data_IF_681251335121
#
_entry.id   IF_681251335121
#
_cell.length_a   1.000
_cell.length_b   1.000
_cell.length_c   1.000
_cell.angle_alpha   90.00
_cell.angle_beta   90.00
_cell.angle_gamma   90.00
#
_symmetry.space_group_name_H-M   'P 1'
#
loop_
_entity.id
_entity.type
_entity.pdbx_description
1 polymer ?
#
# COMPACT_ATOMS: atom_id res chain seq x y z
N UNK A 1 12.84 8.70 -3.41
CA UNK A 1 11.51 8.72 -4.47
C UNK A 1 11.42 7.70 -5.08
N UNK A 2 9.82 7.68 -4.62
CA UNK A 2 8.75 6.37 -4.80
C UNK A 2 8.53 6.76 -6.64
N UNK A 3 8.76 5.76 -7.21
CA UNK A 3 7.87 5.35 -8.56
C UNK A 3 6.92 4.23 -8.84
N UNK A 4 5.83 5.36 -9.31
CA UNK A 4 4.78 4.61 -9.64
C UNK A 4 4.05 4.07 -10.87
N UNK A 5 4.05 2.59 -11.46
CA UNK A 5 3.79 2.48 -12.64
C UNK A 5 1.90 2.16 -12.95
N UNK A 6 1.56 2.74 -13.83
CA UNK A 6 -0.15 2.87 -13.87
C UNK A 6 -0.58 1.89 -15.02
N UNK A 7 -1.65 1.22 -15.10
CA UNK A 7 -2.43 0.74 -15.98
C UNK A 7 -3.65 0.81 -15.61
N UNK A 8 -4.06 1.83 -17.14
CA UNK A 8 -5.64 2.06 -17.34
C UNK A 8 -6.70 1.87 -16.87
N UNK A 9 -8.13 2.43 -16.00
CA UNK A 9 -8.73 3.60 -16.78
C UNK A 9 -9.85 4.00 -16.43
N UNK A 10 -10.37 4.86 -16.69
CA UNK A 10 -11.52 5.35 -16.19
C UNK A 10 -11.96 6.25 -15.11
N UNK A 11 -11.36 6.67 -13.84
CA UNK A 11 -12.17 7.08 -13.10
C UNK A 11 -10.89 8.11 -11.97
N UNK A 12 -11.24 9.53 -11.80
CA UNK A 12 -10.90 10.36 -11.15
C UNK A 12 -10.21 9.29 -9.86
N UNK A 13 -8.67 9.72 -9.40
CA UNK A 13 -8.12 9.53 -8.19
C UNK A 13 -7.75 8.10 -7.70
N UNK A 14 -7.91 6.95 -8.80
CA UNK A 14 -7.35 5.47 -8.48
C UNK A 14 -6.07 5.36 -9.25
N UNK A 15 -5.06 4.82 -8.47
CA UNK A 15 -3.71 4.53 -9.77
C UNK A 15 -3.15 3.42 -8.95
N UNK A 16 -2.67 2.41 -9.51
CA UNK A 16 -2.26 0.93 -9.07
C UNK A 16 -0.55 1.54 -8.87
N UNK A 17 -0.10 1.25 -7.91
CA UNK A 17 0.91 1.55 -7.58
C UNK A 17 2.40 0.40 -6.92
N UNK A 18 3.53 0.63 -7.12
CA UNK A 18 4.42 -0.33 -6.35
C UNK A 18 5.28 1.10 -5.63
N UNK A 19 5.45 0.61 -3.98
CA UNK A 19 5.74 1.72 -2.99
C UNK A 19 7.33 1.32 -2.40
N UNK A 20 8.41 1.74 -3.21
CA UNK A 20 9.87 1.33 -3.00
C UNK A 20 10.42 2.88 -2.15
N UNK A 21 11.40 2.12 -1.03
CA UNK A 21 12.44 2.90 -0.38
C UNK A 21 13.60 2.43 -1.22
N UNK A 22 14.83 3.53 -0.81
CA UNK A 22 16.10 3.08 -1.48
C UNK A 22 17.04 1.58 -1.03
N UNK A 23 17.74 1.53 -2.14
CA UNK A 23 18.19 -0.14 -2.03
C UNK A 23 17.05 -1.14 -2.40
N UNK A 24 16.02 -0.57 -3.73
CA UNK A 24 15.54 -1.70 -4.36
C UNK A 24 14.19 -2.46 -3.46
N UNK A 25 14.22 -2.21 -2.52
CA UNK A 25 13.54 -2.31 -1.27
C UNK A 25 12.04 -2.28 -1.43
N UNK A 26 10.78 -2.91 -1.93
CA UNK A 26 9.93 -2.79 -1.82
C UNK A 26 8.74 -2.88 -0.98
N UNK A 27 7.19 -1.92 -0.46
CA UNK A 27 6.43 -2.69 0.38
C UNK A 27 5.60 -3.95 -0.45
N UNK A 28 5.36 -4.82 0.89
CA UNK A 28 4.41 -5.67 0.31
C UNK A 28 3.38 -5.95 1.34
N UNK A 29 2.34 -6.96 1.33
CA UNK A 29 1.45 -7.79 2.09
C UNK A 29 1.78 -8.95 2.36
N UNK A 30 1.05 -9.53 3.67
CA UNK A 30 1.19 -11.03 3.22
C UNK A 30 0.29 -11.06 4.48
N UNK A 31 -0.53 -12.37 4.21
CA UNK A 31 -1.11 -13.05 5.60
C UNK A 31 -0.71 -13.53 6.48
N UNK A 32 -0.43 -13.44 7.91
CA UNK A 32 -0.10 -13.98 9.05
C UNK A 32 -1.23 -13.61 10.16
N UNK A 33 -1.89 -14.94 10.38
CA UNK A 33 -2.48 -15.05 11.89
C UNK A 33 -3.41 -14.58 11.50
N UNK A 34 -4.46 -14.54 10.40
CA UNK A 34 -5.35 -13.73 9.72
C UNK A 34 -5.43 -11.88 10.04
N UNK A 35 -4.43 -11.56 10.03
CA UNK A 35 -3.98 -10.02 9.77
C UNK A 35 -3.06 -9.66 8.57
N UNK A 36 -3.45 -8.80 8.05
CA UNK A 36 -2.37 -8.24 6.88
C UNK A 36 -0.89 -7.73 7.47
N UNK A 37 -0.21 -8.01 7.10
CA UNK A 37 1.37 -7.55 7.66
C UNK A 37 1.67 -6.88 6.21
N UNK A 38 2.58 -5.82 6.44
CA UNK A 38 3.28 -4.76 5.96
C UNK A 38 4.59 -5.09 5.68
N UNK A 39 5.21 -6.01 4.82
CA UNK A 39 6.93 -6.10 5.07
C UNK A 39 7.14 -5.31 3.64
N UNK A 40 9.22 -5.49 3.89
CA UNK A 40 10.34 -4.70 3.31
C UNK A 40 10.46 -6.17 2.19
N UNK A 41 10.67 -6.14 0.90
CA UNK A 41 11.16 -7.19 0.27
C UNK A 41 11.89 -6.38 -0.91
N UNK A 42 13.30 -7.49 -1.44
CA UNK A 42 14.21 -7.02 -2.44
C UNK A 42 13.12 -7.60 -3.56
N UNK A 43 12.88 -6.71 -4.47
CA UNK A 43 12.67 -7.34 -5.65
C UNK A 43 13.25 -7.06 -7.04
N UNK A 44 13.80 -8.24 -7.35
CA UNK A 44 14.54 -7.82 -8.56
C UNK A 44 13.55 -8.70 -10.27
N UNK A 45 12.50 -8.55 -10.16
CA UNK A 45 11.73 -8.81 -11.00
C UNK A 45 10.82 -7.42 -11.49
N UNK A 46 10.37 -7.55 -12.47
CA UNK A 46 9.44 -6.21 -13.43
C UNK A 46 8.51 -6.09 -12.92
N UNK A 47 8.16 -5.29 -11.99
CA UNK A 47 6.36 -4.92 -11.00
C UNK A 47 5.49 -4.89 -12.49
N UNK A 48 5.63 -3.83 -13.49
CA UNK A 48 5.20 -3.84 -14.49
C UNK A 48 4.62 -4.40 -15.36
N UNK A 49 4.61 -6.53 -15.04
CA UNK A 49 4.13 -7.45 -14.95
C UNK A 49 3.50 -7.60 -14.25
N UNK A 50 2.06 -7.52 -14.15
CA UNK A 50 1.40 -8.25 -12.72
C UNK A 50 0.66 -9.77 -12.72
N UNK A 51 1.65 -10.50 -12.67
CA UNK A 51 1.80 -12.14 -13.03
C UNK A 51 1.70 -12.52 -11.32
N UNK A 52 1.38 -13.86 -11.53
CA UNK A 52 1.49 -14.72 -9.86
C UNK A 52 1.40 -13.81 -8.90
N UNK A 53 2.39 -13.57 -7.80
CA UNK A 53 2.00 -13.50 -6.65
C UNK A 53 2.30 -11.42 -6.43
N UNK A 54 2.91 -11.52 -7.80
CA UNK A 54 3.27 -10.11 -7.58
C UNK A 54 2.46 -8.73 -7.26
N UNK A 55 0.74 -9.17 -7.01
CA UNK A 55 -0.53 -8.20 -6.53
C UNK A 55 0.20 -7.77 -5.20
N UNK A 56 1.00 -8.72 -4.82
CA UNK A 56 1.58 -8.33 -2.99
C UNK A 56 2.23 -7.33 -2.88
N UNK A 57 2.85 -6.55 -3.77
CA UNK A 57 3.45 -5.54 -4.16
C UNK A 57 2.65 -3.85 -4.31
N UNK A 58 1.35 -4.50 -5.00
CA UNK A 58 0.52 -3.04 -5.22
C UNK A 58 -0.42 -2.54 -4.57
N UNK A 59 -0.72 -1.70 -4.70
CA UNK A 59 -1.48 -0.42 -3.73
C UNK A 59 -2.16 0.32 -4.72
N UNK A 60 -3.68 0.07 -4.38
CA UNK A 60 -4.52 1.54 -5.00
C UNK A 60 -4.06 2.85 -4.42
N UNK A 61 -3.44 3.74 -5.08
CA UNK A 61 -3.46 5.15 -4.66
C UNK A 61 -4.84 5.86 -4.82
N UNK A 62 -5.60 6.38 -3.21
CA UNK A 62 -6.77 7.26 -3.50
C UNK A 62 -6.23 8.55 -3.20
N UNK A 63 -6.50 9.65 -4.13
CA UNK A 63 -6.05 10.98 -3.18
C UNK A 63 -7.87 11.40 -2.99
N UNK A 64 -7.90 11.71 -2.10
CA UNK A 64 -9.48 12.23 -1.33
C UNK A 64 -9.50 13.81 -1.47
N UNK A 65 -10.56 14.67 -1.25
CA UNK A 65 -10.87 15.74 -1.20
C UNK A 65 -9.96 16.62 -0.43
N UNK A 66 -9.77 15.65 0.68
CA UNK A 66 -8.54 16.67 1.53
C UNK A 66 -7.27 16.24 1.64
N UNK A 67 -6.99 16.26 0.54
CA UNK A 67 -5.58 15.97 0.02
C UNK A 67 -4.56 14.83 0.52
N UNK A 68 -5.43 13.90 1.66
CA UNK A 68 -5.03 12.55 2.32
C UNK A 68 -5.10 11.57 1.24
N UNK A 69 -4.10 11.36 0.93
CA UNK A 69 -3.06 10.31 0.05
C UNK A 69 -3.90 8.52 0.88
N UNK A 70 -4.96 7.53 0.46
CA UNK A 70 -4.90 6.20 1.15
C UNK A 70 -4.36 4.88 0.35
N UNK A 71 -3.29 4.47 0.95
CA UNK A 71 -2.60 3.65 -0.19
C UNK A 71 -3.34 1.65 0.28
N UNK A 72 -4.11 1.21 -0.18
CA UNK A 72 -4.55 0.05 -0.21
C UNK A 72 -4.34 -0.85 -0.92
N UNK A 73 -4.17 -2.47 0.04
CA UNK A 73 -3.76 -3.37 -0.93
C UNK A 73 -4.68 -4.15 -1.77
N UNK A 74 -3.85 -4.50 -3.10
CA UNK A 74 -4.63 -4.83 -4.19
C UNK A 74 -4.84 -6.24 -3.74
N UNK A 75 -3.70 -6.87 -2.89
CA UNK A 75 -4.15 -8.22 -2.79
C UNK A 75 -5.27 -8.59 -1.77
N UNK A 76 -5.38 -7.75 -1.00
CA UNK A 76 -5.91 -7.81 0.58
C UNK A 76 -7.14 -6.42 0.49
N UNK A 77 -7.83 -6.41 -0.18
CA UNK A 77 -8.91 -5.35 -0.07
C UNK A 77 -9.65 -5.24 1.13
N UNK A 78 -10.16 -3.80 1.39
CA UNK A 78 -10.25 -3.23 2.66
C UNK A 78 -9.10 -2.87 3.97
N UNK A 79 -8.01 -3.39 3.30
CA UNK A 79 -7.05 -3.16 4.32
C UNK A 79 -5.78 -1.82 3.55
N UNK A 80 -5.65 -0.89 4.12
CA UNK A 80 -5.04 0.37 4.01
C UNK A 80 -3.84 0.43 4.65
N UNK A 81 -2.00 1.08 4.67
CA UNK A 81 -1.54 1.67 5.06
C UNK A 81 -2.21 2.65 6.31
N UNK A 82 -1.22 2.69 7.55
CA UNK A 82 -1.77 3.37 8.28
C UNK A 82 -0.66 3.86 9.73
N UNK A 83 -0.29 4.82 10.09
CA UNK A 83 0.79 5.26 10.73
C UNK A 83 -0.01 5.71 12.67
N UNK A 84 0.75 5.29 13.31
CA UNK A 84 0.28 5.99 14.65
C UNK A 84 -0.62 6.93 15.61
N UNK A 85 -1.54 7.06 15.33
CA UNK A 85 -1.69 8.53 15.88
C UNK A 85 -1.41 8.76 17.53
N UNK A 86 -0.94 8.16 18.43
CA UNK A 86 -0.85 8.00 19.98
C UNK A 86 0.91 8.70 20.07
N UNK A 87 1.92 7.51 19.53
CA UNK A 87 3.12 7.21 19.62
C UNK A 87 4.37 8.26 18.50
N UNK A 88 4.85 9.56 18.40
CA UNK A 88 5.91 9.32 17.01
C UNK A 88 7.20 7.82 17.34
N UNK A 89 7.74 8.06 16.35
CA UNK A 89 8.57 6.45 16.01
C UNK A 89 7.88 4.92 15.69
N UNK A 90 6.63 4.85 16.22
CA UNK A 90 6.34 3.48 15.65
C UNK A 90 6.37 2.91 14.25
N UNK A 91 6.13 1.67 14.02
CA UNK A 91 6.59 1.37 12.41
C UNK A 91 4.73 1.50 11.64
N UNK A 92 5.34 1.53 10.91
CA UNK A 92 3.93 1.47 9.88
C UNK A 92 2.98 0.43 9.82
N UNK A 93 1.71 0.55 9.72
CA UNK A 93 0.83 -1.01 9.60
C UNK A 93 0.20 -1.13 8.39
N UNK A 94 -1.13 -2.17 8.82
CA UNK A 94 -2.26 -2.11 7.62
C UNK A 94 -3.27 -2.32 8.52
N UNK A 95 -4.18 -1.98 8.37
CA UNK A 95 -5.31 -1.71 9.39
C UNK A 95 -6.72 -1.60 8.20
N UNK A 96 -7.91 -2.12 8.42
CA UNK A 96 -8.88 -2.30 7.89
C UNK A 96 -9.43 -0.83 7.77
N UNK A 97 -10.01 -0.88 6.84
CA UNK A 97 -11.34 1.02 6.86
C UNK A 97 -11.64 1.31 7.87
N UNK A 98 -12.49 0.40 8.17
CA UNK A 98 -13.65 0.58 9.51
C UNK A 98 -12.69 1.46 10.99
N UNK A 99 -11.14 0.44 10.90
CA UNK A 99 -10.38 1.25 11.87
C UNK A 99 -9.65 2.58 11.35
N UNK A 100 -9.33 2.71 9.94
CA UNK A 100 -8.94 4.33 9.90
C UNK A 100 -9.54 5.42 10.30
N UNK A 101 -10.89 5.62 10.89
CA UNK A 101 -11.02 6.87 10.87
C UNK A 101 -10.23 6.96 12.84
N UNK A 102 -10.15 5.86 13.44
CA UNK A 102 -9.27 6.09 14.42
C UNK A 102 -7.78 6.05 14.13
N UNK A 103 -7.13 5.83 13.20
CA UNK A 103 -5.19 6.12 12.94
C UNK A 103 -4.78 7.13 12.09
N UNK A 104 -6.10 8.10 11.00
CA UNK A 104 -5.30 8.85 10.19
C UNK A 104 -6.59 9.82 9.88
N UNK A 105 -6.02 11.16 10.75
CA UNK A 105 -6.01 12.65 10.34
C UNK A 105 -5.51 13.24 9.62
#
# INVERSE_FOLDING_TARGET
>A
MSRYVCTNDRGINCLIVALSIPNNLYMSCSMKDNEVTLNLEECSENLSKIEGNMDRFLFYKRTTELSNTVFESVKHPGWVISTSNELENEPIEMCTVDNVSRCTR
#
